data_IF_708940744077
#
_entry.id   IF_708940744077
#
_cell.length_a   1.000
_cell.length_b   1.000
_cell.length_c   1.000
_cell.angle_alpha   90.00
_cell.angle_beta   90.00
_cell.angle_gamma   90.00
#
_symmetry.space_group_name_H-M   'P 1'
#
loop_
_entity.id
_entity.type
_entity.pdbx_description
1 polymer ?
#
# COMPACT_ATOMS: atom_id res chain seq x y z
N UNK A 1 15.42 -42.05 49.18
CA UNK A 1 14.03 -41.90 48.55
C UNK A 1 14.57 -40.82 47.26
N UNK A 2 14.41 -41.52 46.08
CA UNK A 2 14.50 -40.83 44.65
C UNK A 2 14.10 -39.19 44.36
N UNK A 3 14.98 -38.61 44.52
CA UNK A 3 14.53 -37.32 43.73
C UNK A 3 15.09 -37.02 42.48
N UNK A 4 14.51 -37.77 41.30
CA UNK A 4 14.36 -37.31 39.84
C UNK A 4 14.19 -36.31 38.97
N UNK A 5 14.92 -34.81 39.57
CA UNK A 5 15.12 -33.77 38.87
C UNK A 5 14.67 -33.97 37.28
N UNK A 6 13.33 -33.13 36.62
CA UNK A 6 13.15 -33.17 35.68
C UNK A 6 13.39 -31.47 34.83
N UNK A 7 14.51 -31.54 34.60
CA UNK A 7 14.87 -30.26 33.75
C UNK A 7 14.19 -29.61 32.97
N UNK A 8 13.17 -28.85 32.92
CA UNK A 8 12.69 -28.95 31.66
C UNK A 8 13.07 -27.53 31.03
N UNK A 9 13.85 -27.96 29.57
CA UNK A 9 14.24 -27.21 28.92
C UNK A 9 13.37 -26.47 28.05
N UNK A 10 13.19 -24.95 28.65
CA UNK A 10 12.16 -24.21 28.11
C UNK A 10 12.89 -24.09 26.11
N UNK A 11 11.94 -25.07 25.36
CA UNK A 11 12.26 -24.40 23.83
C UNK A 11 11.93 -22.70 23.46
N UNK A 12 12.82 -21.80 23.42
CA UNK A 12 12.34 -20.91 23.04
C UNK A 12 11.83 -20.95 21.66
N UNK A 13 10.67 -21.18 21.14
CA UNK A 13 10.49 -21.25 19.74
C UNK A 13 10.98 -19.85 19.16
N UNK A 14 11.94 -19.36 18.28
CA UNK A 14 11.81 -18.53 17.48
C UNK A 14 10.34 -17.83 16.74
N UNK A 15 9.94 -16.09 17.60
CA UNK A 15 8.98 -15.60 17.28
C UNK A 15 8.94 -15.84 15.83
N UNK A 16 8.41 -16.48 15.02
CA UNK A 16 8.33 -16.32 13.95
C UNK A 16 7.21 -15.00 13.28
N UNK A 17 8.31 -14.60 12.35
CA UNK A 17 7.47 -13.36 11.81
C UNK A 17 6.28 -13.91 11.14
N UNK A 18 5.13 -12.78 11.86
CA UNK A 18 3.98 -13.23 11.61
C UNK A 18 3.41 -13.44 10.06
N UNK A 19 3.57 -14.24 9.24
CA UNK A 19 2.77 -14.74 8.04
C UNK A 19 1.13 -13.80 7.91
N UNK A 20 1.42 -12.87 6.79
CA UNK A 20 0.51 -12.28 6.43
C UNK A 20 -0.72 -12.85 5.72
N UNK A 21 -1.62 -13.13 6.20
CA UNK A 21 -2.84 -14.00 5.74
C UNK A 21 -3.43 -12.95 4.82
N UNK A 22 -4.25 -13.55 3.83
CA UNK A 22 -5.60 -13.18 3.03
C UNK A 22 -6.41 -12.21 4.17
N UNK A 23 -6.03 -10.95 3.68
CA UNK A 23 -7.35 -10.40 4.61
C UNK A 23 -8.52 -10.24 3.87
N UNK A 24 -9.52 -10.82 4.51
CA UNK A 24 -11.20 -10.76 4.24
C UNK A 24 -11.59 -9.70 5.19
N UNK A 25 -11.43 -8.23 4.14
CA UNK A 25 -12.06 -7.09 4.78
C UNK A 25 -13.78 -6.77 4.50
N UNK A 26 -14.47 -6.17 5.37
CA UNK A 26 -15.67 -5.75 5.52
C UNK A 26 -16.42 -4.90 4.45
N UNK A 27 -17.38 -5.16 3.41
CA UNK A 27 -17.34 -4.94 2.55
C UNK A 27 -17.57 -3.06 2.91
N UNK A 28 -18.10 -2.71 3.74
CA UNK A 28 -18.16 -1.25 3.94
C UNK A 28 -16.65 -0.56 4.59
N UNK A 29 -15.96 0.20 3.80
CA UNK A 29 -15.32 0.97 3.98
C UNK A 29 -15.37 2.51 4.71
N UNK A 30 -16.33 2.81 6.02
CA UNK A 30 -16.59 3.89 6.15
C UNK A 30 -15.54 5.67 6.19
N UNK A 31 -15.38 6.11 5.33
CA UNK A 31 -14.69 7.87 5.89
C UNK A 31 -15.17 8.69 6.60
N UNK A 32 -14.37 8.51 7.39
CA UNK A 32 -15.24 10.08 8.24
C UNK A 32 -14.36 11.56 8.01
N UNK A 33 -15.31 12.60 7.98
CA UNK A 33 -14.92 13.97 7.51
C UNK A 33 -14.02 14.01 9.12
N UNK A 34 -13.00 14.73 8.95
CA UNK A 34 -12.13 15.36 10.31
C UNK A 34 -11.89 16.90 9.79
N UNK A 35 -11.59 17.58 10.53
CA UNK A 35 -11.67 19.28 10.46
C UNK A 35 -11.06 19.67 9.16
N UNK A 36 -12.15 20.62 8.34
CA UNK A 36 -11.78 21.48 7.24
C UNK A 36 -10.32 22.35 7.31
N UNK A 37 -8.82 21.44 6.66
CA UNK A 37 -7.91 22.12 6.63
C UNK A 37 -7.71 23.71 6.33
N UNK A 38 -8.71 23.37 5.12
CA UNK A 38 -8.95 24.89 4.31
C UNK A 38 -9.25 25.97 5.27
N UNK A 39 -10.32 25.72 5.83
CA UNK A 39 -10.91 27.11 6.88
C UNK A 39 -9.98 27.49 8.06
N UNK A 40 -9.24 25.96 8.25
CA UNK A 40 -7.87 26.51 10.09
C UNK A 40 -7.45 27.40 9.11
N UNK A 41 -6.81 27.25 7.74
CA UNK A 41 -5.72 27.92 7.14
C UNK A 41 -6.19 28.98 6.58
N UNK A 42 -7.35 29.60 6.50
CA UNK A 42 -7.77 30.93 6.15
C UNK A 42 -8.20 31.67 7.29
N UNK A 43 -8.19 30.50 8.88
CA UNK A 43 -8.66 31.34 9.98
C UNK A 43 -7.22 31.74 10.39
N UNK A 44 -6.38 31.09 10.60
CA UNK A 44 -5.05 30.96 11.09
C UNK A 44 -3.57 31.23 10.19
N UNK A 45 -3.99 31.13 9.10
CA UNK A 45 -2.43 31.16 8.07
C UNK A 45 -2.57 32.50 7.82
N UNK A 46 -1.25 32.59 7.29
CA UNK A 46 -0.82 33.94 6.55
C UNK A 46 -1.47 34.14 4.56
N UNK A 47 -2.26 33.34 4.30
CA UNK A 47 -3.21 33.14 3.39
C UNK A 47 -3.95 34.11 3.11
N UNK A 48 -4.69 34.85 4.38
CA UNK A 48 -5.01 35.94 4.40
C UNK A 48 -4.54 37.03 3.32
N UNK A 49 -3.73 37.16 4.02
CA UNK A 49 -2.47 38.88 3.60
C UNK A 49 -2.25 38.17 1.99
N UNK A 50 -1.41 37.40 1.82
CA UNK A 50 -1.45 36.66 0.27
C UNK A 50 -2.56 37.03 -0.64
N UNK A 51 -3.81 36.34 -0.44
CA UNK A 51 -5.14 36.75 -1.29
C UNK A 51 -5.48 37.95 -0.95
N UNK A 52 -5.49 39.56 0.08
CA UNK A 52 -5.61 40.65 -0.29
C UNK A 52 -4.37 41.12 -1.07
N UNK A 53 -3.31 40.47 -1.00
CA UNK A 53 -1.88 41.08 -2.04
C UNK A 53 -2.66 40.97 -3.39
N UNK A 54 -2.84 39.51 -4.05
CA UNK A 54 -3.25 38.91 -4.91
C UNK A 54 -4.75 39.84 -5.47
N UNK A 55 -5.28 39.86 -4.67
CA UNK A 55 -6.62 41.18 -5.00
C UNK A 55 -6.90 42.44 -5.28
N UNK A 56 -5.56 42.80 -4.04
CA UNK A 56 -5.30 44.40 -5.12
C UNK A 56 -4.20 44.33 -5.98
N UNK A 57 -3.34 43.68 -6.32
CA UNK A 57 -2.89 43.55 -7.64
C UNK A 57 -3.67 43.30 -8.70
N UNK A 58 -4.96 42.15 -8.97
CA UNK A 58 -6.37 42.69 -9.60
C UNK A 58 -6.76 43.62 -10.13
N UNK A 59 -7.02 44.58 -8.88
CA UNK A 59 -7.79 45.73 -8.33
C UNK A 59 -6.89 46.84 -9.08
N UNK A 60 -5.93 46.88 -9.17
CA UNK A 60 -5.13 47.71 -9.26
C UNK A 60 -4.80 47.91 -11.37
N UNK A 61 -5.36 46.20 -11.79
CA UNK A 61 -5.39 46.35 -13.60
C UNK A 61 -6.37 46.65 -14.19
N UNK A 62 -7.56 46.18 -13.20
CA UNK A 62 -9.00 46.79 -13.51
C UNK A 62 -8.80 48.37 -13.10
N UNK A 63 -8.30 48.77 -12.20
CA UNK A 63 -8.18 50.53 -11.95
C UNK A 63 -7.39 50.81 -13.42
N UNK A 64 -6.91 50.53 -13.73
CA UNK A 64 -5.96 51.00 -14.70
C UNK A 64 -6.67 50.55 -16.31
N UNK A 65 -7.52 49.71 -16.31
CA UNK A 65 -8.79 49.64 -17.47
C UNK A 65 -9.41 50.25 -17.52
N UNK A 66 -9.83 51.40 -16.70
CA UNK A 66 -10.24 52.38 -16.45
C UNK A 66 -11.94 51.85 -16.03
N UNK A 67 -12.03 50.85 -15.17
CA UNK A 67 -13.38 50.66 -14.55
C UNK A 67 -13.47 51.50 -13.16
N UNK A 68 -15.04 51.74 -13.22
CA UNK A 68 -15.30 52.68 -11.78
C UNK A 68 -14.72 52.32 -10.06
N UNK A 69 -13.94 52.42 -9.64
CA UNK A 69 -13.73 52.13 -8.65
C UNK A 69 -14.84 51.74 -7.54
N UNK A 70 -16.38 52.31 -7.39
CA UNK A 70 -17.17 52.14 -6.96
C UNK A 70 -17.91 50.77 -7.14
N UNK A 71 -18.02 50.30 -8.32
CA UNK A 71 -18.35 49.12 -8.98
C UNK A 71 -17.42 48.41 -8.94
N UNK A 72 -15.98 48.08 -9.00
CA UNK A 72 -15.16 47.21 -8.41
C UNK A 72 -14.94 46.42 -7.18
N UNK A 73 -15.31 47.25 -6.12
CA UNK A 73 -15.36 46.97 -4.48
C UNK A 73 -16.83 45.75 -4.53
N UNK A 74 -18.07 46.21 -5.20
CA UNK A 74 -19.36 45.39 -5.08
C UNK A 74 -18.69 44.27 -5.81
N UNK A 75 -18.14 44.47 -6.93
CA UNK A 75 -18.19 43.23 -7.62
C UNK A 75 -16.98 42.38 -7.41
N UNK A 76 -16.05 42.29 -6.64
CA UNK A 76 -14.78 41.69 -5.67
C UNK A 76 -15.87 41.21 -4.22
N UNK A 77 -16.45 41.84 -3.85
CA UNK A 77 -17.71 41.27 -2.83
C UNK A 77 -18.84 40.30 -3.37
N UNK A 78 -18.82 40.51 -4.71
CA UNK A 78 -19.71 39.21 -5.27
C UNK A 78 -19.13 37.83 -5.75
N UNK A 79 -17.85 38.13 -5.90
CA UNK A 79 -17.27 37.44 -6.18
C UNK A 79 -16.59 36.31 -4.89
N UNK A 80 -15.95 37.34 -4.27
CA UNK A 80 -15.88 36.37 -2.94
C UNK A 80 -16.78 35.22 -2.49
N UNK A 81 -18.13 36.35 -1.87
CA UNK A 81 -19.26 35.47 -1.84
C UNK A 81 -19.74 34.09 -2.62
N UNK A 82 -19.67 34.72 -3.72
CA UNK A 82 -19.79 33.37 -4.88
C UNK A 82 -18.91 32.33 -4.84
N UNK A 83 -17.52 32.83 -4.60
CA UNK A 83 -16.11 31.96 -4.30
C UNK A 83 -16.54 30.67 -3.21
N UNK A 84 -17.19 31.38 -2.28
CA UNK A 84 -17.52 30.73 -0.85
C UNK A 84 -18.73 30.09 -0.65
N UNK A 85 -19.89 30.66 -1.39
CA UNK A 85 -21.00 29.66 -1.46
C UNK A 85 -20.91 28.65 -2.74
N UNK A 86 -19.47 28.45 -3.79
CA UNK A 86 -19.54 27.37 -4.26
C UNK A 86 -18.47 26.14 -3.63
N UNK A 87 -18.07 27.04 -2.79
CA UNK A 87 -17.14 25.71 -1.71
C UNK A 87 -17.57 25.24 -0.84
N UNK A 88 -19.11 26.06 -0.18
CA UNK A 88 -20.16 25.40 0.65
C UNK A 88 -20.44 24.41 0.20
N UNK A 89 -21.36 24.94 -0.99
CA UNK A 89 -21.74 24.08 -2.26
C UNK A 89 -21.28 22.64 -2.37
N UNK A 90 -19.45 22.90 -2.45
CA UNK A 90 -19.22 21.55 -2.94
C UNK A 90 -18.63 20.95 -1.88
N UNK A 91 -18.46 21.39 -0.94
CA UNK A 91 -17.99 20.48 0.58
C UNK A 91 -19.38 20.22 1.54
N UNK A 92 -20.59 20.98 0.70
CA UNK A 92 -21.53 20.25 1.80
C UNK A 92 -22.28 19.00 0.76
N UNK A 93 -21.73 18.68 -0.09
CA UNK A 93 -22.17 17.25 -0.92
C UNK A 93 -21.70 16.09 -0.14
N UNK A 94 -23.17 15.65 0.70
CA UNK A 94 -22.64 13.86 0.78
C UNK A 94 -22.47 13.16 -0.12
N UNK A 95 -21.60 12.48 0.02
CA UNK A 95 -20.77 11.81 -1.39
C UNK A 95 -19.44 11.87 -1.23
N UNK A 96 -18.46 12.79 -0.65
CA UNK A 96 -17.46 12.04 -0.83
C UNK A 96 -16.88 10.93 -0.26
N UNK A 97 -17.44 10.62 0.96
CA UNK A 97 -16.74 9.40 1.69
C UNK A 97 -17.70 8.04 0.85
N UNK A 98 -18.65 8.14 -0.38
CA UNK A 98 -19.16 7.13 -0.65
C UNK A 98 -17.90 7.03 -2.38
N UNK A 99 -17.76 8.42 -2.61
CA UNK A 99 -16.54 8.66 -3.95
C UNK A 99 -15.02 7.81 -3.23
N UNK A 100 -14.92 8.18 -2.09
CA UNK A 100 -13.60 7.50 -1.56
C UNK A 100 -13.71 6.20 -1.21
N UNK A 101 -15.06 5.75 -0.86
CA UNK A 101 -15.18 3.95 -1.03
C UNK A 101 -14.65 3.64 -1.98
N UNK A 102 -15.73 3.80 -3.36
CA UNK A 102 -16.04 3.69 -4.63
C UNK A 102 -14.84 3.37 -4.92
N UNK A 103 -14.28 4.58 -4.89
CA UNK A 103 -12.52 5.09 -5.47
C UNK A 103 -11.50 3.93 -5.09
N UNK A 104 -11.46 3.97 -3.99
CA UNK A 104 -10.51 2.53 -3.48
C UNK A 104 -10.66 1.19 -3.52
N UNK A 105 -11.87 1.06 -3.98
CA UNK A 105 -12.27 -0.91 -3.87
C UNK A 105 -11.99 -0.45 -5.32
N UNK A 106 -12.26 -0.02 -6.41
CA UNK A 106 -12.03 0.55 -8.18
C UNK A 106 -11.15 0.23 -8.20
N UNK A 107 -9.81 1.55 -7.39
CA UNK A 107 -8.45 0.99 -7.71
C UNK A 107 -7.86 0.12 -7.12
N UNK A 108 -8.41 -1.00 -6.16
CA UNK A 108 -7.61 -1.79 -6.30
C UNK A 108 -7.79 -3.12 -6.87
N UNK A 109 -8.72 -3.28 -6.95
CA UNK A 109 -9.67 -4.00 -8.65
C UNK A 109 -8.88 -3.98 -9.63
N UNK A 110 -8.64 -2.58 -10.05
CA UNK A 110 -7.73 -2.36 -11.61
C UNK A 110 -6.21 -2.97 -11.36
N UNK A 111 -5.91 -2.86 -9.93
CA UNK A 111 -4.37 -3.19 -9.59
C UNK A 111 -4.49 -4.84 -9.60
N UNK A 112 -5.54 -5.79 -9.34
CA UNK A 112 -5.45 -7.12 -9.53
C UNK A 112 -5.95 -7.63 -10.73
N UNK A 113 -6.62 -6.52 -11.74
CA UNK A 113 -6.98 -7.13 -12.93
C UNK A 113 -5.92 -6.72 -14.54
N UNK A 114 -4.54 -5.86 -13.71
CA UNK A 114 -4.00 -4.94 -14.28
C UNK A 114 -2.18 -6.18 -14.20
N UNK A 115 -2.39 -6.63 -12.75
CA UNK A 115 -1.15 -7.39 -12.18
C UNK A 115 -1.12 -8.96 -12.27
N UNK A 116 -2.42 -9.69 -12.16
CA UNK A 116 -3.06 -10.74 -12.34
C UNK A 116 -2.53 -11.89 -11.62
N UNK A 117 -2.33 -11.32 -9.99
CA UNK A 117 -1.42 -12.39 -9.61
C UNK A 117 -2.80 -13.67 -9.30
N UNK A 118 -2.45 -14.82 -9.08
CA UNK A 118 -2.70 -16.08 -8.94
C UNK A 118 -3.71 -16.13 -7.68
N UNK A 119 -3.13 -15.04 -6.75
CA UNK A 119 -4.34 -15.25 -5.93
C UNK A 119 -4.86 -14.05 -5.00
N UNK A 120 -5.74 -13.33 -4.53
CA UNK A 120 -6.14 -12.19 -4.19
C UNK A 120 -6.06 -12.36 -2.67
N UNK A 121 -5.23 -11.24 -2.19
CA UNK A 121 -4.82 -11.17 -0.82
C UNK A 121 -5.23 -10.08 0.15
N UNK A 122 -6.42 -9.14 -1.04
CA UNK A 122 -7.38 -8.61 -0.12
C UNK A 122 -8.40 -8.90 -0.68
N UNK A 123 -9.71 -9.25 -0.02
CA UNK A 123 -10.73 -9.68 -0.42
C UNK A 123 -11.93 -8.30 0.16
N UNK A 124 -12.96 -7.89 -0.18
CA UNK A 124 -14.42 -7.27 0.63
C UNK A 124 -14.72 -8.38 0.26
N UNK A 125 -15.72 -8.50 1.77
CA UNK A 125 -16.60 -9.35 1.75
C UNK A 125 -18.30 -8.75 1.99
N UNK A 126 -18.65 -9.54 0.81
CA UNK A 126 -20.00 -9.17 0.38
C UNK A 126 -21.45 -10.41 1.69
N UNK A 127 -21.93 -10.03 2.34
CA UNK A 127 -22.56 -10.93 3.11
C UNK A 127 -23.79 -11.49 2.31
N UNK A 128 -24.24 -10.70 1.54
CA UNK A 128 -25.64 -10.23 0.96
C UNK A 128 -25.56 -11.05 -0.71
N UNK A 129 -26.54 -11.70 -1.04
CA UNK A 129 -27.10 -12.67 -2.24
C UNK A 129 -27.09 -11.38 -3.41
N UNK A 130 -26.12 -11.41 -4.33
CA UNK A 130 -26.51 -10.61 -5.37
C UNK A 130 -27.42 -9.79 -5.48
N UNK A 131 -29.05 -10.74 -5.51
CA UNK A 131 -30.12 -9.62 -6.00
C UNK A 131 -30.84 -8.75 -4.87
N UNK A 132 -29.64 -9.49 -3.14
CA UNK A 132 -30.62 -8.30 -2.88
C UNK A 132 -29.53 -7.02 -2.63
N UNK A 133 -28.02 -7.49 -3.07
CA UNK A 133 -27.27 -5.99 -3.57
C UNK A 133 -27.84 -5.46 -4.01
N UNK A 134 -28.74 -5.52 -5.27
CA UNK A 134 -29.46 -4.77 -5.98
C UNK A 134 -30.44 -4.12 -5.92
N UNK A 135 -30.91 -4.50 -4.44
CA UNK A 135 -32.32 -3.46 -3.85
C UNK A 135 -31.41 -3.06 -3.39
N UNK A 136 -30.24 -2.97 -2.22
CA UNK A 136 -29.98 -2.33 -0.94
C UNK A 136 -29.43 -1.21 -2.11
N UNK A 137 -29.21 -1.31 -3.09
CA UNK A 137 -28.28 -0.18 -3.99
C UNK A 137 -29.13 0.69 -4.95
N UNK A 138 -30.31 0.20 -4.72
CA UNK A 138 -32.13 0.97 -5.41
C UNK A 138 -32.07 1.27 -4.41
N UNK A 139 -32.04 1.27 -3.08
CA UNK A 139 -32.67 2.03 -1.83
C UNK A 139 -31.40 3.03 -1.18
N UNK A 140 -30.32 3.16 -2.03
CA UNK A 140 -29.53 4.26 -1.45
C UNK A 140 -28.94 3.55 0.35
N UNK A 141 -29.08 2.30 0.69
CA UNK A 141 -28.89 2.22 1.68
C UNK A 141 -26.91 1.40 1.59
N UNK A 142 -26.73 2.07 2.79
CA UNK A 142 -25.44 1.31 2.90
C UNK A 142 -25.37 -0.38 3.96
N UNK A 143 -25.06 -1.06 3.25
CA UNK A 143 -25.50 -2.16 3.50
C UNK A 143 -25.03 -2.71 5.14
N UNK A 144 -26.27 -2.79 5.63
CA UNK A 144 -26.04 -2.82 7.29
C UNK A 144 -26.01 -3.97 8.42
N UNK A 145 -26.67 -5.43 7.44
CA UNK A 145 -26.98 -6.77 7.64
C UNK A 145 -25.32 -7.10 7.98
N UNK A 146 -24.89 -7.59 9.58
CA UNK A 146 -23.72 -8.18 10.03
C UNK A 146 -24.45 -8.82 10.58
N UNK A 147 -24.87 -10.24 10.54
CA UNK A 147 -24.84 -10.75 11.84
C UNK A 147 -23.64 -11.55 12.38
N UNK A 148 -23.55 -11.35 13.55
CA UNK A 148 -22.58 -12.21 14.33
C UNK A 148 -22.19 -13.36 13.77
N UNK A 149 -22.99 -14.26 13.46
CA UNK A 149 -22.56 -15.60 12.64
C UNK A 149 -21.52 -15.19 11.57
N UNK A 150 -21.36 -14.24 10.53
CA UNK A 150 -20.88 -13.67 9.66
C UNK A 150 -19.52 -13.11 9.74
N UNK A 151 -19.00 -12.85 11.30
CA UNK A 151 -18.45 -11.82 11.87
C UNK A 151 -16.86 -12.80 11.79
N UNK A 152 -17.32 -14.06 11.90
CA UNK A 152 -16.19 -15.51 12.07
C UNK A 152 -15.55 -15.31 10.55
N UNK A 153 -15.94 -15.04 9.47
CA UNK A 153 -15.46 -14.51 8.29
C UNK A 153 -14.58 -13.44 7.51
N UNK A 154 -14.75 -12.56 8.73
CA UNK A 154 -13.57 -11.15 8.73
C UNK A 154 -12.65 -10.89 9.69
N UNK A 155 -11.44 -11.14 8.70
CA UNK A 155 -9.88 -11.07 9.74
C UNK A 155 -9.42 -9.57 9.53
N UNK A 156 -10.08 -8.39 9.23
CA UNK A 156 -9.79 -7.77 9.12
C UNK A 156 -10.88 -6.21 9.03
N UNK A 157 -10.75 -4.59 9.52
CA UNK A 157 -11.43 -3.92 9.89
C UNK A 157 -10.77 -2.76 9.21
N UNK A 158 -11.82 -2.18 8.30
CA UNK A 158 -10.61 -1.00 7.86
C UNK A 158 -12.12 0.39 7.31
N UNK A 159 -11.30 1.54 8.06
CA UNK A 159 -11.84 2.81 8.02
C UNK A 159 -10.85 4.07 7.35
N UNK A 160 -11.51 4.95 7.49
CA UNK A 160 -10.54 6.29 6.57
C UNK A 160 -10.98 7.14 7.59
N UNK A 161 -10.03 8.25 7.07
CA UNK A 161 -10.45 9.77 7.28
C UNK A 161 -10.29 10.80 6.59
N UNK A 162 -10.70 11.61 6.27
CA UNK A 162 -10.31 12.76 5.42
C UNK A 162 -10.57 14.06 5.65
N UNK A 163 -9.77 15.10 4.96
CA UNK A 163 -9.68 16.22 4.93
C UNK A 163 -9.37 17.33 3.85
N UNK A 164 -9.89 18.37 3.45
CA UNK A 164 -10.20 18.84 2.42
C UNK A 164 -8.29 19.55 2.69
N UNK A 165 -7.41 18.95 1.68
CA UNK A 165 -5.96 20.04 1.69
C UNK A 165 -5.94 21.19 2.23
N UNK A 166 -4.52 21.55 2.28
CA UNK A 166 -4.41 23.18 3.14
C UNK A 166 -4.17 23.79 1.51
N UNK A 167 -4.16 23.44 1.14
CA UNK A 167 -3.87 23.95 -1.17
C UNK A 167 -5.24 24.48 -1.33
N UNK A 168 -6.04 24.21 -0.54
CA UNK A 168 -7.89 24.56 -1.38
C UNK A 168 -8.14 24.59 -2.89
N UNK A 169 -7.62 23.77 -3.19
CA UNK A 169 -7.43 23.40 -4.72
C UNK A 169 -8.16 22.09 -5.37
N UNK A 170 -9.36 21.81 -4.29
CA UNK A 170 -10.18 20.36 -4.66
C UNK A 170 -8.99 19.17 -3.87
N UNK A 171 -7.62 19.35 -3.67
CA UNK A 171 -7.17 18.01 -3.01
C UNK A 171 -7.55 18.23 -1.35
N UNK A 172 -7.44 16.36 -1.55
CA UNK A 172 -8.12 16.07 0.04
C UNK A 172 -7.13 15.18 0.61
N UNK A 173 -6.47 15.31 1.30
CA UNK A 173 -5.47 14.66 2.78
C UNK A 173 -6.83 13.49 2.76
N UNK A 174 -6.09 11.75 2.68
CA UNK A 174 -6.56 11.08 3.28
C UNK A 174 -6.11 9.84 3.86
N UNK A 175 -6.36 9.37 5.43
CA UNK A 175 -5.82 8.52 5.80
C UNK A 175 -6.52 7.14 5.82
N UNK A 176 -6.33 6.35 5.53
CA UNK A 176 -6.61 4.73 5.89
C UNK A 176 -6.14 3.82 7.11
N UNK A 177 -7.38 3.24 7.34
CA UNK A 177 -6.68 2.30 8.67
C UNK A 177 -7.10 1.15 8.60
N UNK A 178 -6.22 -0.21 8.41
CA UNK A 178 -6.47 -0.97 8.63
C UNK A 178 -6.02 -1.91 10.50
N UNK A 179 -7.56 -2.47 10.74
CA UNK A 179 -6.39 -3.56 11.63
C UNK A 179 -7.07 -5.01 11.24
N UNK A 180 -6.29 -5.80 11.49
CA UNK A 180 -6.29 -6.80 11.60
C UNK A 180 -6.40 -8.02 12.66
N UNK A 181 -7.25 -9.29 12.54
CA UNK A 181 -7.26 -9.85 13.98
C UNK A 181 -6.39 -10.23 14.44
N UNK A 182 -4.59 -10.03 14.00
CA UNK A 182 -3.74 -10.48 14.87
C UNK A 182 -3.18 -9.28 15.94
N UNK A 183 -4.41 -8.14 15.85
CA UNK A 183 -3.93 -6.30 16.45
C UNK A 183 -3.09 -6.08 16.36
N UNK A 184 -2.71 -6.45 14.86
CA UNK A 184 -2.05 -5.30 14.07
C UNK A 184 -2.91 -3.78 13.79
N UNK A 185 -1.95 -2.99 13.19
CA UNK A 185 -3.11 -1.95 12.54
C UNK A 185 -1.97 -1.19 11.37
N UNK A 186 -2.09 -1.40 10.37
CA UNK A 186 -1.76 -0.65 9.03
C UNK A 186 -2.19 0.56 8.90
N UNK A 187 -1.56 1.57 8.05
CA UNK A 187 -1.82 2.97 8.24
C UNK A 187 -1.37 3.35 6.41
N UNK A 188 -2.33 3.85 6.00
CA UNK A 188 -1.34 4.55 4.80
C UNK A 188 -2.23 5.80 4.55
N UNK A 189 -1.58 7.10 4.08
CA UNK A 189 -1.70 8.23 4.02
C UNK A 189 -1.37 8.83 2.66
N UNK A 190 -2.28 9.74 2.07
CA UNK A 190 -1.98 10.47 0.74
C UNK A 190 -2.82 11.39 0.52
N UNK A 191 -1.98 12.38 -0.38
CA UNK A 191 -2.61 13.74 -0.56
C UNK A 191 -2.86 14.13 -2.30
N UNK A 192 -4.01 15.05 -2.75
CA UNK A 192 -4.53 15.12 -3.97
C UNK A 192 -5.73 15.02 -4.29
N UNK A 193 -5.95 14.95 -5.38
CA UNK A 193 -7.77 14.60 -5.73
C UNK A 193 -8.01 13.63 -5.48
N UNK A 194 -9.25 13.06 -5.23
CA UNK A 194 -9.48 11.79 -4.17
C UNK A 194 -9.38 10.76 -5.16
N UNK A 195 -10.15 10.96 -6.63
CA UNK A 195 -9.37 9.68 -7.33
C UNK A 195 -7.99 9.18 -7.45
N UNK A 196 -6.70 10.20 -7.12
CA UNK A 196 -5.52 9.53 -7.44
C UNK A 196 -4.84 9.65 -6.09
N UNK A 197 -5.57 9.83 -4.46
CA UNK A 197 -5.23 9.85 -3.44
C UNK A 197 -5.50 7.88 -3.50
N UNK A 198 -7.41 7.89 -3.61
CA UNK A 198 -7.23 6.20 -3.17
C UNK A 198 -6.32 5.30 -4.39
N UNK A 199 -6.16 5.79 -5.41
CA UNK A 199 -5.10 5.23 -6.50
C UNK A 199 -3.82 5.02 -5.55
N UNK A 200 -2.74 5.93 -4.67
CA UNK A 200 -1.67 5.75 -4.25
C UNK A 200 -2.11 4.95 -2.80
N UNK A 201 -3.20 5.14 -2.45
CA UNK A 201 -3.56 4.52 -1.36
C UNK A 201 -3.66 2.86 -1.60
N UNK A 202 -4.26 2.56 -2.91
CA UNK A 202 -4.53 1.11 -3.63
C UNK A 202 -3.45 0.42 -3.95
N UNK A 203 -2.60 1.17 -4.25
CA UNK A 203 -1.05 0.54 -5.04
C UNK A 203 -0.34 0.12 -3.58
N UNK A 204 -0.35 0.90 -2.76
CA UNK A 204 0.55 0.97 -0.99
C UNK A 204 -0.27 -0.23 -0.56
N UNK A 205 -1.73 -0.63 -0.32
CA UNK A 205 -1.88 -1.54 0.00
C UNK A 205 -1.83 -3.06 -1.00
N UNK A 206 -2.11 -3.09 -2.17
CA UNK A 206 -1.70 -4.22 -2.84
C UNK A 206 -0.24 -4.03 -2.70
N UNK A 207 0.42 -3.35 -2.63
CA UNK A 207 2.28 -4.16 -2.06
C UNK A 207 2.33 -4.72 -0.86
N UNK A 208 1.38 -3.94 -0.06
CA UNK A 208 1.91 -4.43 1.39
C UNK A 208 1.28 -6.05 1.67
N UNK A 209 0.19 -6.56 0.92
CA UNK A 209 -0.61 -7.69 1.45
C UNK A 209 -0.19 -8.74 0.32
N UNK A 210 -0.02 -8.09 -1.17
CA UNK A 210 0.66 -9.44 -2.29
C UNK A 210 2.22 -9.69 -2.72
N UNK A 211 2.71 -8.41 -1.76
CA UNK A 211 4.19 -8.54 -2.34
C UNK A 211 4.53 -10.05 -1.69
N UNK A 212 5.59 -10.66 -2.45
CA UNK A 212 5.95 -11.64 -1.84
C UNK A 212 6.78 -11.34 0.09
N UNK A 213 6.51 -12.48 1.07
CA UNK A 213 6.44 -11.82 1.99
C UNK A 213 7.46 -13.04 2.70
N UNK A 214 8.60 -12.90 3.33
CA UNK A 214 9.99 -13.73 4.09
C UNK A 214 9.02 -13.53 6.00
N UNK A 215 9.65 -14.74 6.32
CA UNK A 215 9.56 -16.22 5.51
C UNK A 215 8.39 -16.31 5.24
N UNK A 216 8.01 -17.43 4.08
CA UNK A 216 7.43 -17.73 3.49
C UNK A 216 7.37 -19.32 2.95
N UNK A 217 6.71 -19.88 2.40
CA UNK A 217 7.14 -21.37 1.62
C UNK A 217 6.51 -21.86 0.13
N UNK A 218 6.82 -21.90 -0.60
CA UNK A 218 6.25 -22.12 -1.83
C UNK A 218 6.75 -23.21 -2.54
N UNK A 219 6.13 -23.96 -3.08
CA UNK A 219 5.95 -25.58 -3.69
C UNK A 219 6.22 -25.83 -5.10
N UNK A 220 7.60 -26.01 -4.90
CA UNK A 220 8.22 -26.74 -6.33
C UNK A 220 7.95 -27.98 -6.81
N UNK A 221 7.09 -28.25 -7.55
CA UNK A 221 7.03 -29.59 -7.65
C UNK A 221 6.24 -30.39 -6.49
N UNK A 222 7.18 -31.79 -5.89
CA UNK A 222 6.34 -32.21 -4.92
C UNK A 222 7.52 -31.80 -3.47
N UNK A 223 8.58 -30.68 -3.66
CA UNK A 223 9.27 -30.20 -2.44
C UNK A 223 8.66 -28.90 -2.17
N UNK A 224 8.64 -28.35 -0.67
CA UNK A 224 8.48 -26.87 -0.20
C UNK A 224 9.26 -26.88 0.00
N UNK A 225 9.85 -24.85 -0.77
CA UNK A 225 11.12 -24.32 -0.55
C UNK A 225 10.57 -23.70 0.47
N UNK A 226 11.38 -23.21 1.79
CA UNK A 226 10.61 -22.35 2.48
C UNK A 226 11.93 -21.10 2.26
N UNK A 227 11.39 -19.88 1.93
CA UNK A 227 12.34 -18.61 1.88
C UNK A 227 12.24 -18.01 3.44
N UNK A 228 13.42 -17.70 3.64
CA UNK A 228 13.89 -17.33 4.93
C UNK A 228 13.96 -15.89 5.16
N UNK A 229 14.55 -15.20 3.97
CA UNK A 229 15.17 -13.65 3.64
C UNK A 229 16.97 -13.74 4.19
N UNK A 230 17.41 -13.00 4.15
CA UNK A 230 18.66 -12.26 5.05
C UNK A 230 18.39 -11.68 6.36
N UNK A 231 19.83 -11.86 7.29
CA UNK A 231 19.28 -11.69 8.24
C UNK A 231 19.00 -10.00 8.30
N UNK A 232 17.88 -10.05 8.93
CA UNK A 232 17.37 -8.98 9.40
C UNK A 232 16.86 -7.91 7.88
N UNK A 233 16.56 -8.67 6.76
CA UNK A 233 16.12 -7.97 5.38
C UNK A 233 15.47 -9.31 4.65
N UNK A 234 14.10 -9.08 3.61
CA UNK A 234 14.06 -9.92 3.06
C UNK A 234 15.04 -10.70 2.06
N UNK A 235 16.10 -9.55 1.23
CA UNK A 235 16.68 -9.35 0.30
C UNK A 235 17.86 -8.90 0.46
N UNK A 236 18.97 -9.38 0.64
CA UNK A 236 20.27 -8.24 0.81
C UNK A 236 21.01 -8.37 -0.27
N UNK A 237 22.31 -7.09 0.03
CA UNK A 237 23.25 -7.65 -1.25
C UNK A 237 24.82 -7.32 -0.24
N UNK A 238 25.81 -7.62 -1.16
CA UNK A 238 26.85 -7.83 -0.54
C UNK A 238 28.29 -7.91 -1.90
N UNK A 239 29.31 -8.03 -1.88
CA UNK A 239 30.12 -8.19 -2.75
C UNK A 239 30.89 -8.90 -2.95
N UNK A 240 30.37 -10.51 -2.45
CA UNK A 240 30.90 -11.67 -2.97
C UNK A 240 29.77 -12.95 -2.61
N UNK A 241 30.19 -13.73 -3.62
CA UNK A 241 29.10 -14.58 -3.32
C UNK A 241 29.20 -15.75 -2.88
N UNK A 242 30.69 -15.76 -2.10
CA UNK A 242 30.77 -16.35 -0.85
C UNK A 242 30.52 -16.23 0.77
N UNK A 243 30.71 -14.39 1.02
CA UNK A 243 30.27 -13.90 1.95
C UNK A 243 28.47 -14.31 2.37
N UNK A 244 28.10 -14.19 0.73
CA UNK A 244 26.13 -14.26 1.42
C UNK A 244 26.31 -16.00 1.68
N UNK A 245 26.88 -16.95 0.85
CA UNK A 245 26.65 -18.44 1.37
C UNK A 245 27.05 -18.72 2.87
N UNK A 246 28.00 -17.81 2.94
CA UNK A 246 28.57 -17.76 4.60
C UNK A 246 27.23 -17.24 5.67
N UNK A 247 26.55 -16.21 4.97
CA UNK A 247 25.27 -15.32 5.80
C UNK A 247 23.94 -16.29 5.93
N UNK A 248 24.11 -17.24 5.03
CA UNK A 248 23.28 -17.90 4.62
C UNK A 248 23.25 -19.21 5.90
N UNK A 249 24.51 -19.79 5.84
CA UNK A 249 24.90 -20.76 6.56
C UNK A 249 24.88 -20.92 8.02
N UNK A 250 25.19 -19.35 8.53
CA UNK A 250 24.65 -18.54 9.80
C UNK A 250 23.50 -19.29 10.38
N UNK A 251 22.54 -18.72 9.56
CA UNK A 251 20.99 -19.00 10.06
C UNK A 251 20.71 -19.73 9.63
N UNK A 252 21.33 -21.32 9.13
CA UNK A 252 20.80 -22.50 8.77
C UNK A 252 20.13 -22.65 7.80
N UNK A 253 20.65 -21.97 7.02
CA UNK A 253 19.82 -21.80 5.64
C UNK A 253 21.46 -21.94 4.47
N UNK A 254 20.46 -21.41 3.46
CA UNK A 254 21.94 -22.02 2.37
C UNK A 254 21.49 -20.92 1.26
N UNK A 255 21.96 -20.53 -0.11
CA UNK A 255 21.63 -20.08 -0.83
C UNK A 255 20.65 -20.77 -1.86
N UNK A 256 20.00 -20.09 -2.70
CA UNK A 256 18.70 -20.70 -3.76
C UNK A 256 20.20 -20.80 -4.96
N UNK A 257 19.46 -22.88 -5.50
CA UNK A 257 19.65 -23.12 -6.80
C UNK A 257 19.41 -22.12 -7.87
N UNK A 258 20.64 -22.41 -8.98
CA UNK A 258 20.14 -21.68 -10.40
C UNK A 258 18.48 -21.97 -10.60
N UNK A 259 18.19 -23.07 -10.69
CA UNK A 259 16.63 -23.53 -10.80
C UNK A 259 15.89 -23.26 -9.87
N UNK A 260 16.08 -22.23 -8.22
CA UNK A 260 14.88 -22.45 -8.08
C UNK A 260 14.61 -20.67 -7.92
N UNK A 261 16.22 -19.91 -8.27
CA UNK A 261 15.99 -18.54 -8.31
C UNK A 261 15.47 -18.27 -9.83
N UNK A 262 15.27 -19.32 -10.96
CA UNK A 262 14.38 -19.23 -11.67
C UNK A 262 13.32 -19.43 -11.83
N UNK A 263 12.47 -20.45 -10.91
CA UNK A 263 11.40 -20.91 -10.65
C UNK A 263 10.43 -19.59 -9.80
N UNK A 264 11.53 -19.13 -9.57
CA UNK A 264 11.26 -18.01 -8.18
C UNK A 264 10.47 -16.45 -8.76
N UNK A 265 11.85 -16.34 -10.24
CA UNK A 265 11.44 -15.02 -10.84
C UNK A 265 10.18 -15.32 -11.60
N UNK A 266 9.63 -16.44 -12.56
CA UNK A 266 8.97 -17.10 -13.25
C UNK A 266 7.49 -16.55 -12.52
N UNK A 267 7.29 -17.05 -11.08
CA UNK A 267 5.98 -16.60 -10.44
C UNK A 267 6.12 -14.98 -10.11
N UNK A 268 6.98 -14.56 -9.95
CA UNK A 268 7.36 -12.70 -9.83
C UNK A 268 6.66 -12.40 -8.70
N UNK A 269 7.17 -11.46 -8.21
CA UNK A 269 6.95 -10.42 -6.92
C UNK A 269 5.54 -10.69 -6.14
N UNK A 270 4.70 -10.81 -6.86
CA UNK A 270 2.96 -10.66 -6.51
C UNK A 270 2.20 -11.79 -6.29
N UNK A 271 3.13 -12.99 -6.49
CA UNK A 271 2.87 -15.00 -6.54
C UNK A 271 3.55 -15.62 -5.71
N UNK A 272 4.49 -14.70 -4.45
CA UNK A 272 5.21 -15.34 -3.39
C UNK A 272 6.80 -15.86 -3.98
N UNK A 273 6.83 -15.09 -5.66
CA UNK A 273 8.05 -15.52 -6.35
C UNK A 273 8.99 -13.70 -6.05
N UNK A 274 10.29 -14.06 -6.77
CA UNK A 274 11.09 -13.03 -6.36
C UNK A 274 11.78 -12.86 -8.19
N UNK A 275 11.57 -11.46 -8.37
CA UNK A 275 11.84 -11.33 -9.77
C UNK A 275 13.63 -11.25 -10.50
N UNK A 276 14.34 -11.67 -10.26
CA UNK A 276 15.46 -11.59 -10.70
C UNK A 276 16.32 -10.75 -11.61
N UNK A 277 15.31 -10.37 -13.10
CA UNK A 277 15.82 -9.80 -13.97
C UNK A 277 16.51 -8.66 -13.88
N UNK A 278 17.18 -7.95 -14.12
CA UNK A 278 18.21 -6.58 -14.10
C UNK A 278 18.58 -6.77 -12.58
N UNK A 279 19.07 -7.75 -12.17
CA UNK A 279 20.15 -8.18 -10.90
C UNK A 279 21.25 -9.08 -11.43
N UNK A 280 22.06 -9.26 -10.51
CA UNK A 280 23.06 -10.17 -10.26
C UNK A 280 22.78 -10.46 -8.89
N UNK A 281 22.61 -12.32 -9.06
CA UNK A 281 22.34 -12.92 -7.58
C UNK A 281 22.89 -14.05 -7.46
N UNK A 282 23.70 -13.90 -6.16
CA UNK A 282 24.42 -14.67 -5.35
C UNK A 282 24.43 -16.30 -5.65
N UNK A 283 25.29 -17.43 -5.73
CA UNK A 283 25.04 -18.57 -5.92
C UNK A 283 25.85 -19.30 -4.63
N UNK A 284 25.87 -20.69 -4.42
CA UNK A 284 26.73 -21.33 -3.50
C UNK A 284 28.12 -21.59 -4.60
N UNK A 285 29.22 -22.16 -4.28
CA UNK A 285 30.45 -21.92 -4.68
C UNK A 285 31.28 -20.77 -6.17
N UNK A 286 30.80 -19.52 -4.90
CA UNK A 286 31.55 -18.26 -5.90
C UNK A 286 30.83 -18.48 -7.31
N UNK A 287 29.96 -19.00 -7.74
CA UNK A 287 29.02 -18.73 -8.49
C UNK A 287 27.96 -17.64 -8.57
N UNK A 288 27.58 -16.72 -9.67
CA UNK A 288 26.70 -15.87 -9.81
C UNK A 288 25.22 -15.79 -10.68
N UNK A 289 24.00 -15.68 -10.52
CA UNK A 289 22.88 -15.93 -11.47
C UNK A 289 23.07 -14.46 -11.79
N UNK A 290 23.34 -14.63 -13.43
CA UNK A 290 23.21 -13.27 -14.54
C UNK A 290 22.39 -13.49 -15.20
N UNK A 291 20.94 -13.50 -15.24
CA UNK A 291 20.21 -13.07 -16.31
C UNK A 291 19.96 -12.32 -17.40
N UNK A 292 20.65 -11.58 -17.47
CA UNK A 292 20.89 -10.61 -18.57
C UNK A 292 22.11 -10.78 -19.72
N UNK A 293 22.98 -12.25 -19.30
CA UNK A 293 24.28 -12.54 -19.62
C UNK A 293 23.79 -14.40 -20.02
N UNK A 294 22.94 -14.40 -21.13
CA UNK A 294 22.34 -16.02 -21.17
C UNK A 294 23.30 -16.42 -21.92
N UNK A 295 24.40 -15.82 -22.82
CA UNK A 295 25.39 -17.20 -23.33
C UNK A 295 27.05 -16.92 -22.58
N UNK A 296 27.72 -18.08 -22.92
CA UNK A 296 27.17 -19.53 -23.06
C UNK A 296 26.10 -20.17 -22.12
N UNK A 297 25.76 -19.25 -20.98
CA UNK A 297 24.80 -19.95 -19.49
C UNK A 297 24.54 -18.46 -19.17
N UNK A 298 23.48 -18.02 -18.09
CA UNK A 298 23.01 -17.37 -17.41
C UNK A 298 24.03 -17.19 -15.89
N UNK A 299 24.75 -18.93 -15.80
CA UNK A 299 25.61 -19.05 -14.55
C UNK A 299 27.15 -18.74 -14.92
N UNK A 300 27.43 -17.80 -13.81
CA UNK A 300 28.94 -17.79 -14.47
C UNK A 300 29.71 -17.33 -13.13
N UNK A 301 30.97 -17.70 -13.34
CA UNK A 301 32.13 -17.11 -11.65
C UNK A 301 31.78 -15.74 -11.53
N UNK A 302 31.83 -15.87 -10.03
CA UNK A 302 31.34 -14.40 -9.44
C UNK A 302 33.17 -13.23 -10.17
N UNK A 303 34.02 -13.72 -10.51
CA UNK A 303 35.09 -13.39 -10.84
C UNK A 303 35.50 -12.90 -12.60
N UNK A 304 34.09 -13.55 -13.27
CA UNK A 304 33.80 -13.08 -14.78
C UNK A 304 32.82 -12.37 -14.87
N UNK A 305 31.97 -11.88 -14.23
CA UNK A 305 30.41 -10.95 -14.22
C UNK A 305 31.40 -9.46 -13.72
N UNK A 306 31.83 -9.84 -12.14
CA UNK A 306 32.49 -8.55 -11.94
C UNK A 306 31.22 -7.31 -11.28
N UNK A 307 30.30 -7.97 -11.20
CA UNK A 307 29.42 -7.19 -10.23
C UNK A 307 29.53 -6.61 -9.14
N UNK A 308 29.33 -4.92 -9.06
CA UNK A 308 29.48 -4.21 -7.80
C UNK A 308 28.18 -4.49 -6.86
N UNK A 309 27.82 -5.67 -6.52
CA UNK A 309 26.68 -5.66 -5.97
C UNK A 309 25.88 -6.93 -6.41
N UNK A 310 25.82 -8.08 -5.36
CA UNK A 310 25.51 -9.29 -5.39
C UNK A 310 24.15 -9.59 -4.73
N UNK A 311 22.90 -9.60 -5.11
CA UNK A 311 21.76 -10.00 -4.33
C UNK A 311 21.53 -11.08 -3.72
N UNK A 312 20.98 -11.06 -2.96
CA UNK A 312 20.90 -12.97 -2.14
C UNK A 312 19.56 -12.69 -1.48
N UNK A 313 19.01 -13.99 -1.17
CA UNK A 313 18.20 -14.22 0.38
C UNK A 313 18.49 -15.81 0.37
N UNK A 314 17.91 -16.09 2.16
CA UNK A 314 18.37 -17.41 2.21
C UNK A 314 17.19 -18.47 1.98
N UNK A 315 17.43 -19.33 1.73
CA UNK A 315 16.37 -20.87 1.87
C UNK A 315 16.43 -21.89 2.50
N UNK A 316 15.85 -22.06 2.91
CA UNK A 316 15.59 -23.91 3.64
C UNK A 316 15.09 -24.78 2.53
#
# INVERSE_FOLDING_TARGET
MKFTGLLALLFCLPVWADHYSPITVWQTVPFIKGQDLCQFQDAYGSSAQESQKKLSQQLVTLLNAGADPAQLIDLISALDRYTQQNRERASAGKGMDTLLEGSLKAALDAQYTKLQPRNRNITFFNPAPIFALARDLREEKRQGYLDASMLGKLNAMAWGTYSYAPSCKGDVVVTLHIQVSSGRTYNYQAIGRPELVMRAISTQLFAEFQHTQFPSKVQIGQRTLELVGAPGVPISETRSAEAAERTCKGIQARLPTAEEYEFMSNLGDWNQGIRTVGRVWALANKMVLAPELPNPSPVRTESEVRARELYYYCVR
#
